data_IF_454928321654
#
_entry.id   IF_454928321654
#
_cell.length_a   1.000
_cell.length_b   1.000
_cell.length_c   1.000
_cell.angle_alpha   90.00
_cell.angle_beta   90.00
_cell.angle_gamma   90.00
#
_symmetry.space_group_name_H-M   'P 1'
#
loop_
_entity.id
_entity.type
_entity.pdbx_description
1 polymer ?
#
# COMPACT_ATOMS: atom_id res chain seq x y z
N UNK A 1 -29.30 3.70 -60.45
CA UNK A 1 -28.09 2.72 -60.57
C UNK A 1 -27.98 2.26 -59.31
N UNK A 2 -27.95 1.37 -58.54
CA UNK A 2 -27.98 0.04 -57.38
C UNK A 2 -27.73 1.01 -55.82
N UNK A 3 -28.78 0.92 -55.22
CA UNK A 3 -29.39 -0.43 -54.22
C UNK A 3 -28.27 -0.34 -52.87
N UNK A 4 -28.90 -0.23 -51.79
CA UNK A 4 -28.66 -1.02 -50.65
C UNK A 4 -27.77 -1.82 -50.50
N UNK A 5 -26.83 -1.45 -49.04
CA UNK A 5 -27.45 -2.75 -47.75
C UNK A 5 -26.52 -2.92 -46.49
N UNK A 6 -26.54 -2.66 -45.30
CA UNK A 6 -26.39 -3.60 -44.19
C UNK A 6 -25.00 -2.88 -43.72
N UNK A 7 -24.96 -2.62 -42.95
CA UNK A 7 -25.57 -2.90 -41.26
C UNK A 7 -24.19 -3.65 -40.55
N UNK A 8 -23.50 -3.28 -39.42
CA UNK A 8 -22.28 -3.70 -38.92
C UNK A 8 -21.67 -3.78 -37.87
N UNK A 9 -22.26 -3.65 -36.27
CA UNK A 9 -22.37 -3.33 -35.19
C UNK A 9 -20.66 -3.27 -34.42
N UNK A 10 -20.96 -2.86 -33.43
CA UNK A 10 -20.21 -2.27 -32.58
C UNK A 10 -19.35 -3.31 -31.99
N UNK A 11 -17.62 -2.65 -31.90
CA UNK A 11 -16.51 -3.85 -31.49
C UNK A 11 -15.81 -2.75 -30.22
N UNK A 12 -16.19 -2.36 -29.57
CA UNK A 12 -15.12 -1.83 -28.21
C UNK A 12 -13.94 -2.55 -28.26
N UNK A 13 -13.00 -1.91 -28.47
CA UNK A 13 -11.58 -2.28 -28.51
C UNK A 13 -11.16 -2.85 -26.79
N UNK A 14 -11.42 -4.10 -26.92
CA UNK A 14 -11.05 -4.47 -25.16
C UNK A 14 -9.19 -4.91 -25.62
N UNK A 15 -8.79 -3.68 -25.07
CA UNK A 15 -7.04 -4.13 -25.15
C UNK A 15 -6.75 -5.37 -23.89
N UNK A 16 -6.85 -6.64 -24.48
CA UNK A 16 -6.58 -7.29 -23.50
C UNK A 16 -4.83 -7.71 -23.73
N UNK A 17 -4.05 -6.99 -22.65
CA UNK A 17 -2.78 -6.85 -22.98
C UNK A 17 -2.20 -8.17 -22.15
N UNK A 18 -1.90 -9.00 -23.28
CA UNK A 18 -0.93 -10.40 -22.65
C UNK A 18 0.13 -9.94 -22.39
N UNK A 19 0.27 -9.86 -20.85
CA UNK A 19 1.55 -9.63 -20.12
C UNK A 19 2.73 -10.38 -20.45
N UNK A 20 3.40 -10.44 -21.44
CA UNK A 20 4.68 -11.24 -21.70
C UNK A 20 5.64 -11.11 -20.56
N UNK A 21 5.99 -11.84 -19.82
CA UNK A 21 6.76 -12.03 -19.04
C UNK A 21 8.66 -11.32 -18.72
N UNK A 22 8.14 -10.11 -17.48
CA UNK A 22 9.51 -9.43 -17.23
C UNK A 22 10.44 -10.08 -16.43
N UNK A 23 11.00 -10.89 -16.14
CA UNK A 23 12.05 -11.25 -15.54
C UNK A 23 13.26 -9.80 -14.97
N UNK A 24 12.84 -9.21 -13.94
CA UNK A 24 13.27 -8.02 -13.52
C UNK A 24 14.66 -8.62 -12.53
N UNK A 25 15.36 -8.95 -13.23
CA UNK A 25 17.28 -9.04 -12.55
C UNK A 25 17.37 -7.83 -11.53
N UNK A 26 17.06 -7.62 -10.09
CA UNK A 26 17.85 -6.59 -9.43
C UNK A 26 19.34 -6.56 -9.62
N UNK A 27 19.78 -5.42 -10.15
CA UNK A 27 20.74 -4.44 -10.19
C UNK A 27 20.98 -3.39 -9.13
N UNK A 28 21.33 -3.50 -8.09
CA UNK A 28 21.40 -2.66 -7.08
C UNK A 28 22.78 -1.80 -7.04
N UNK A 29 22.35 -0.49 -7.81
CA UNK A 29 24.17 0.23 -7.39
C UNK A 29 23.90 1.05 -6.41
N UNK A 30 24.81 0.81 -5.78
CA UNK A 30 24.66 1.53 -4.41
C UNK A 30 25.62 2.86 -4.68
N UNK A 31 24.81 3.95 -4.72
CA UNK A 31 25.29 5.30 -4.81
C UNK A 31 25.14 6.02 -3.40
N UNK A 32 26.00 6.61 -2.78
CA UNK A 32 26.33 7.28 -1.25
C UNK A 32 25.82 8.46 -2.01
N UNK A 33 25.10 9.14 -1.60
CA UNK A 33 24.45 10.53 -1.35
C UNK A 33 24.53 11.01 -0.15
N UNK A 34 25.32 12.41 0.46
CA UNK A 34 25.36 12.47 1.54
C UNK A 34 24.28 13.27 1.79
N UNK A 35 23.12 13.05 2.34
CA UNK A 35 21.78 13.77 3.18
C UNK A 35 22.47 14.39 4.21
N UNK A 36 21.93 15.86 4.26
CA UNK A 36 22.13 16.63 5.35
C UNK A 36 21.85 16.25 6.64
N UNK A 37 22.31 15.70 7.96
CA UNK A 37 21.85 16.02 9.02
C UNK A 37 20.58 16.89 9.56
N UNK A 38 19.60 16.32 9.43
CA UNK A 38 18.35 16.25 10.12
C UNK A 38 18.55 15.77 11.45
N UNK A 39 18.14 16.22 12.63
CA UNK A 39 18.56 15.22 14.15
C UNK A 39 18.11 14.34 13.90
N UNK A 40 18.92 13.27 13.97
CA UNK A 40 19.54 11.81 13.42
C UNK A 40 18.01 10.92 14.15
N UNK A 41 17.29 11.75 15.70
CA UNK A 41 16.07 11.20 15.92
C UNK A 41 14.72 11.67 15.85
N UNK A 42 14.70 12.90 15.29
CA UNK A 42 13.66 13.19 14.74
C UNK A 42 12.54 12.29 13.97
N UNK A 43 12.96 11.36 13.59
CA UNK A 43 11.65 10.41 12.86
C UNK A 43 11.43 9.43 13.72
N UNK A 44 11.62 9.55 15.01
CA UNK A 44 11.35 8.55 15.96
C UNK A 44 10.49 9.12 17.40
N UNK A 45 9.59 8.46 17.82
CA UNK A 45 8.79 9.37 18.95
C UNK A 45 9.48 10.00 19.92
N UNK A 46 9.02 10.71 20.77
CA UNK A 46 9.96 11.65 21.77
C UNK A 46 10.46 11.09 22.66
N UNK A 47 9.89 9.90 23.02
CA UNK A 47 10.50 8.39 24.23
C UNK A 47 11.83 8.22 24.28
N UNK A 48 12.16 8.25 22.91
CA UNK A 48 13.76 7.44 21.99
C UNK A 48 15.06 8.35 22.78
N UNK A 49 14.39 10.12 22.32
CA UNK A 49 15.23 10.87 22.49
C UNK A 49 15.44 11.01 24.24
N UNK A 50 14.25 10.63 24.88
CA UNK A 50 14.49 11.07 26.85
C UNK A 50 15.39 9.63 27.20
N UNK A 51 15.06 8.52 26.42
CA UNK A 51 15.41 7.12 26.59
C UNK A 51 17.07 7.38 26.64
N UNK A 52 17.45 7.77 25.61
CA UNK A 52 19.48 8.62 25.18
C UNK A 52 19.36 9.20 25.93
N UNK A 53 19.20 10.65 26.45
CA UNK A 53 19.46 11.68 27.37
C UNK A 53 19.52 11.36 28.81
N UNK A 54 18.21 10.25 29.28
CA UNK A 54 18.39 10.02 30.87
C UNK A 54 18.75 8.76 30.95
N UNK A 55 19.72 7.64 29.77
CA UNK A 55 20.54 6.49 30.39
C UNK A 55 21.69 6.71 30.11
N UNK A 56 21.81 7.72 28.99
CA UNK A 56 22.99 7.94 28.63
C UNK A 56 23.58 7.74 27.42
N UNK A 57 22.34 7.01 26.62
CA UNK A 57 22.75 5.88 25.51
C UNK A 57 23.35 6.45 24.36
N UNK A 58 23.53 5.70 23.56
CA UNK A 58 24.49 6.05 22.51
C UNK A 58 23.45 6.17 21.08
N UNK A 59 23.24 7.41 20.60
CA UNK A 59 22.26 7.66 19.84
C UNK A 59 22.17 6.97 18.42
N UNK A 60 23.60 6.87 18.08
CA UNK A 60 23.66 5.92 16.83
C UNK A 60 22.86 4.46 17.22
N UNK A 61 23.81 3.85 17.84
CA UNK A 61 23.35 2.49 18.24
C UNK A 61 22.11 2.23 18.69
N UNK A 62 21.27 3.51 19.53
CA UNK A 62 20.08 3.13 19.46
C UNK A 62 19.24 3.78 18.04
N UNK A 63 19.57 4.42 17.30
CA UNK A 63 18.82 4.66 15.92
C UNK A 63 18.89 3.08 15.04
N UNK A 64 19.96 2.12 15.12
CA UNK A 64 20.19 1.41 14.33
C UNK A 64 19.11 0.20 15.40
N UNK A 65 19.27 -0.28 16.60
CA UNK A 65 18.51 -1.08 16.96
C UNK A 65 16.49 -1.06 16.88
N UNK A 66 16.09 0.08 16.32
CA UNK A 66 14.94 0.68 16.42
C UNK A 66 14.99 0.59 14.96
N UNK A 67 15.75 0.79 13.69
CA UNK A 67 15.80 0.57 12.32
C UNK A 67 15.48 -0.84 12.32
N UNK A 68 16.78 -1.77 12.64
CA UNK A 68 16.32 -3.39 12.37
C UNK A 68 15.08 -3.29 13.11
N UNK A 69 14.16 -3.09 14.43
CA UNK A 69 13.07 -3.43 14.82
C UNK A 69 11.97 -3.28 13.52
N UNK A 70 12.12 -2.04 13.32
CA UNK A 70 11.19 -1.82 12.46
C UNK A 70 10.85 -2.00 11.04
N UNK A 71 12.75 -2.40 10.91
CA UNK A 71 12.98 -3.83 9.02
C UNK A 71 12.35 -4.72 9.55
N UNK A 72 11.93 -6.01 10.30
CA UNK A 72 11.77 -6.97 11.12
C UNK A 72 10.44 -7.12 11.32
N UNK A 73 10.02 -6.21 11.41
CA UNK A 73 8.27 -5.45 11.68
C UNK A 73 7.53 -5.06 10.22
N UNK A 74 8.28 -5.08 9.38
CA UNK A 74 7.90 -4.71 7.98
C UNK A 74 7.48 -5.92 7.90
N UNK A 75 8.69 -6.30 7.46
CA UNK A 75 8.83 -8.08 7.06
C UNK A 75 7.62 -8.25 7.59
N UNK A 76 7.67 -9.08 8.92
CA UNK A 76 6.52 -9.86 9.89
C UNK A 76 5.22 -9.51 9.38
N UNK A 77 4.69 -8.24 8.92
CA UNK A 77 3.65 -7.97 8.65
C UNK A 77 3.38 -8.34 7.09
N UNK A 78 4.62 -8.21 6.10
CA UNK A 78 4.06 -8.42 5.38
C UNK A 78 3.91 -9.96 5.10
N UNK A 79 4.74 -10.48 5.43
CA UNK A 79 4.55 -12.61 5.73
C UNK A 79 3.22 -12.59 5.96
N UNK A 80 2.89 -12.52 7.53
CA UNK A 80 1.65 -12.00 7.97
C UNK A 80 0.53 -11.74 6.69
N UNK A 81 0.53 -10.70 6.11
CA UNK A 81 -0.41 -10.33 5.10
C UNK A 81 -0.69 -11.49 3.85
N UNK A 82 0.80 -11.65 3.02
CA UNK A 82 0.54 -12.90 2.33
C UNK A 82 0.16 -14.14 2.71
N UNK A 83 0.44 -14.41 4.04
CA UNK A 83 -0.27 -15.06 4.45
C UNK A 83 -1.95 -15.54 4.55
N UNK A 84 -2.58 -14.65 4.86
CA UNK A 84 -3.72 -14.61 4.75
C UNK A 84 -4.51 -14.29 3.62
N UNK A 85 -3.72 -13.75 2.72
CA UNK A 85 -4.33 -13.95 1.89
C UNK A 85 -3.93 -15.37 1.14
N UNK A 86 -2.94 -16.42 1.06
CA UNK A 86 -2.70 -17.79 0.98
C UNK A 86 -3.73 -18.68 1.42
N UNK A 87 -4.49 -18.27 2.95
CA UNK A 87 -5.73 -19.23 3.40
C UNK A 87 -6.65 -18.79 2.97
N UNK A 88 -7.05 -17.28 2.05
CA UNK A 88 -8.17 -17.14 1.65
C UNK A 88 -8.11 -17.71 0.62
N UNK A 89 -7.50 -18.18 -0.13
CA UNK A 89 -7.23 -18.89 -1.97
C UNK A 89 -7.48 -20.09 -1.58
N UNK A 90 -7.01 -20.78 -0.29
CA UNK A 90 -7.23 -22.24 0.03
C UNK A 90 -8.43 -22.12 0.51
N UNK A 91 -9.17 -21.49 1.45
CA UNK A 91 -10.69 -21.21 1.45
C UNK A 91 -11.81 -21.10 0.07
N UNK A 92 -11.02 -20.86 -0.78
CA UNK A 92 -11.57 -20.30 -2.06
C UNK A 92 -12.32 -18.99 -2.12
N UNK A 93 -12.44 -18.36 -1.02
CA UNK A 93 -12.66 -16.85 -1.03
C UNK A 93 -11.82 -15.53 -1.75
N UNK A 94 -10.92 -16.41 -2.47
CA UNK A 94 -10.12 -15.26 -2.98
C UNK A 94 -9.81 -16.84 -4.33
N UNK A 95 -9.09 -16.68 -5.55
CA UNK A 95 -8.55 -16.29 -6.65
C UNK A 95 -6.88 -16.19 -6.71
N UNK A 96 -6.15 -17.05 -6.86
CA UNK A 96 -4.69 -16.38 -7.11
C UNK A 96 -4.56 -15.51 -7.86
N UNK A 97 -4.86 -15.26 -9.29
CA UNK A 97 -5.15 -13.77 -9.33
C UNK A 97 -5.19 -12.63 -9.34
N UNK A 98 -6.35 -12.72 -8.06
CA UNK A 98 -7.11 -11.66 -7.18
C UNK A 98 -6.04 -11.35 -5.92
N UNK A 99 -5.69 -13.15 -5.31
CA UNK A 99 -4.41 -12.55 -4.53
C UNK A 99 -3.03 -11.73 -4.97
N UNK A 100 -2.68 -12.13 -6.36
CA UNK A 100 -1.57 -10.93 -7.07
C UNK A 100 -2.01 -9.52 -7.47
N UNK A 101 -3.60 -9.53 -7.69
CA UNK A 101 -3.89 -7.88 -7.30
C UNK A 101 -3.93 -7.46 -6.36
N UNK A 102 -3.79 -8.30 -5.21
CA UNK A 102 -4.06 -7.20 -4.02
C UNK A 102 -2.83 -6.87 -3.60
N UNK A 103 -1.35 -7.90 -3.94
CA UNK A 103 -0.41 -7.50 -3.78
C UNK A 103 0.33 -6.25 -4.29
N UNK A 104 0.18 -6.28 -5.76
CA UNK A 104 0.04 -5.58 -6.58
C UNK A 104 -0.05 -3.81 -5.96
N UNK A 105 -1.81 -3.93 -5.62
CA UNK A 105 -2.19 -2.70 -5.27
C UNK A 105 -1.89 -2.35 -3.85
N UNK A 106 -1.38 -3.39 -3.14
CA UNK A 106 -0.60 -2.83 -1.77
C UNK A 106 0.46 -1.83 -1.62
N UNK A 107 1.21 -2.29 -2.56
CA UNK A 107 2.40 -2.40 -2.90
C UNK A 107 2.25 -0.45 -3.35
N UNK A 108 1.70 -0.52 -4.52
CA UNK A 108 1.10 0.74 -5.11
C UNK A 108 0.65 1.79 -3.97
N UNK A 109 -0.51 1.28 -3.16
CA UNK A 109 -0.44 2.06 -1.84
C UNK A 109 0.28 2.39 -0.82
N UNK A 110 1.18 1.60 -0.39
CA UNK A 110 2.57 1.81 0.47
C UNK A 110 3.52 2.99 -0.55
N UNK A 111 3.81 2.82 -1.57
CA UNK A 111 4.47 3.89 -2.18
C UNK A 111 4.11 5.11 -1.99
N UNK A 112 2.81 6.05 -1.73
CA UNK A 112 2.35 7.18 -1.83
C UNK A 112 2.68 7.93 -0.16
N UNK A 113 3.79 7.65 -0.06
CA UNK A 113 4.21 8.48 1.30
C UNK A 113 3.42 10.18 1.10
N UNK A 114 3.32 10.93 2.08
CA UNK A 114 2.88 12.12 1.92
C UNK A 114 1.86 13.20 1.16
N UNK A 115 0.74 11.99 0.61
CA UNK A 115 -0.15 12.79 0.61
C UNK A 115 -1.27 13.74 1.25
N UNK A 116 -1.08 13.35 2.47
CA UNK A 116 -1.70 14.04 3.66
C UNK A 116 -0.62 15.14 4.46
N UNK A 117 0.38 15.50 3.84
CA UNK A 117 1.25 16.07 4.80
C UNK A 117 0.98 17.50 4.59
N UNK A 118 0.75 18.39 5.69
CA UNK A 118 0.29 19.77 5.49
C UNK A 118 -0.78 20.28 5.30
N UNK A 119 -1.34 18.95 5.24
CA UNK A 119 -3.26 19.29 4.66
C UNK A 119 -3.74 19.52 5.63
N UNK A 120 -5.39 20.38 5.85
CA UNK A 120 -6.00 20.78 6.48
C UNK A 120 -6.96 19.55 6.88
N UNK A 121 -7.68 19.11 8.31
CA UNK A 121 -8.54 18.28 8.62
C UNK A 121 -9.16 18.04 7.59
N UNK A 122 -10.04 19.27 6.37
CA UNK A 122 -11.38 19.23 5.86
C UNK A 122 -10.12 18.90 4.57
N UNK A 123 -9.05 19.53 3.95
CA UNK A 123 -8.52 18.61 2.83
C UNK A 123 -7.86 17.21 2.76
N UNK A 124 -7.62 16.80 4.33
CA UNK A 124 -7.86 15.44 4.59
C UNK A 124 -8.81 14.53 4.50
N UNK A 125 -9.52 14.61 4.86
CA UNK A 125 -11.02 14.26 4.46
C UNK A 125 -11.57 14.31 3.07
N UNK A 126 -11.11 15.12 2.73
CA UNK A 126 -11.65 15.35 1.20
C UNK A 126 -10.47 14.55 0.78
N UNK A 127 -9.79 14.02 0.56
CA UNK A 127 -8.61 13.33 -0.49
C UNK A 127 -8.59 12.12 0.21
N UNK A 128 -9.10 11.86 1.57
CA UNK A 128 -9.30 10.30 1.90
C UNK A 128 -10.22 9.88 1.65
N UNK A 129 -12.27 10.51 1.31
CA UNK A 129 -12.95 10.31 0.43
C UNK A 129 -12.83 10.31 -1.03
N UNK A 130 -11.56 10.72 -1.87
CA UNK A 130 -11.03 10.18 -2.94
C UNK A 130 -10.58 9.08 -3.02
N UNK A 131 -9.38 8.75 -2.27
CA UNK A 131 -8.76 7.56 -2.16
C UNK A 131 -10.07 6.30 -1.66
N UNK A 132 -10.73 6.44 -0.83
CA UNK A 132 -12.01 5.51 -0.27
C UNK A 132 -12.68 5.00 -1.88
N UNK A 133 -13.16 5.90 -2.74
CA UNK A 133 -13.78 5.75 -4.04
C UNK A 133 -12.69 4.65 -4.68
N UNK A 134 -11.62 5.30 -4.94
CA UNK A 134 -10.48 4.71 -5.91
C UNK A 134 -10.54 3.75 -5.36
N UNK A 135 -10.75 2.66 -3.69
CA UNK A 135 -10.20 1.90 -3.84
C UNK A 135 -11.68 1.05 -3.94
N UNK A 136 -12.98 1.67 -3.46
CA UNK A 136 -13.91 0.67 -3.53
C UNK A 136 -13.85 0.26 -5.35
N UNK A 137 -13.92 1.52 -6.15
CA UNK A 137 -14.00 0.80 -7.75
C UNK A 137 -13.10 0.10 -8.51
N UNK A 138 -12.13 0.02 -7.94
CA UNK A 138 -11.08 -1.03 -8.05
C UNK A 138 -11.01 -2.21 -7.68
N UNK A 139 -11.77 -2.48 -6.01
CA UNK A 139 -12.23 -3.38 -5.69
C UNK A 139 -13.34 -4.50 -6.13
N UNK A 140 -14.53 -3.31 -6.79
CA UNK A 140 -15.71 -3.79 -7.48
C UNK A 140 -15.26 -4.24 -8.72
N UNK A 141 -14.62 -3.42 -9.60
CA UNK A 141 -14.10 -4.11 -10.69
C UNK A 141 -13.18 -5.17 -10.71
N UNK A 142 -12.78 -5.00 -10.03
CA UNK A 142 -11.83 -7.46 -9.51
C UNK A 142 -12.28 -8.28 -9.30
N UNK A 143 -14.08 -8.04 -8.15
CA UNK A 143 -14.52 -8.75 -7.24
C UNK A 143 -13.58 -8.96 -6.65
N UNK A 144 -13.02 -7.98 -5.41
CA UNK A 144 -12.11 -8.64 -4.21
C UNK A 144 -12.80 -7.80 -3.46
N UNK A 145 -13.33 -8.27 -2.20
CA UNK A 145 -13.55 -7.52 -0.82
C UNK A 145 -12.75 -6.43 -0.33
N UNK A 146 -12.35 -5.49 -0.18
CA UNK A 146 -11.31 -4.47 1.00
C UNK A 146 -11.27 -4.92 1.90
N UNK A 147 -11.62 -5.27 2.44
CA UNK A 147 -11.01 -6.52 3.48
C UNK A 147 -9.85 -7.12 3.17
N UNK A 148 -9.32 -7.21 2.77
CA UNK A 148 -8.26 -8.16 1.83
C UNK A 148 -7.02 -7.00 1.85
N UNK A 149 -7.43 -6.42 0.75
CA UNK A 149 -6.49 -4.80 0.89
C UNK A 149 -5.99 -4.73 2.15
N UNK A 150 -6.52 -4.12 3.20
CA UNK A 150 -6.65 -3.71 4.32
C UNK A 150 -6.52 -4.46 5.43
N UNK A 151 -5.99 -5.81 5.41
CA UNK A 151 -5.84 -6.55 6.87
C UNK A 151 -7.15 -7.51 7.57
N UNK A 152 -8.56 -6.71 7.52
CA UNK A 152 -9.26 -6.53 8.24
C UNK A 152 -9.69 -6.09 9.16
N UNK A 153 -8.66 -4.40 9.27
CA UNK A 153 -8.79 -3.75 10.37
C UNK A 153 -8.94 -2.46 9.80
N UNK A 154 -10.19 -1.84 9.28
CA UNK A 154 -10.79 -0.79 8.87
C UNK A 154 -11.98 -0.48 8.05
N UNK A 155 -12.39 -1.55 7.07
CA UNK A 155 -13.09 -0.92 5.89
C UNK A 155 -14.34 -1.99 6.15
N UNK A 156 -14.79 -1.77 7.47
CA UNK A 156 -16.05 -2.68 8.05
C UNK A 156 -16.96 -1.56 7.48
N UNK A 157 -18.66 -2.04 7.09
CA UNK A 157 -19.90 -1.31 7.22
C UNK A 157 -20.29 -0.94 8.75
N UNK A 158 -19.59 0.00 9.24
CA UNK A 158 -20.02 0.92 10.80
C UNK A 158 -19.18 1.21 11.60
N UNK A 159 -17.98 0.69 11.35
CA UNK A 159 -16.62 1.22 12.17
C UNK A 159 -16.20 2.84 11.81
N UNK A 160 -15.96 4.04 11.80
CA UNK A 160 -15.80 5.40 11.39
C UNK A 160 -14.04 4.84 11.50
N UNK A 161 -13.58 4.97 10.71
CA UNK A 161 -12.03 5.22 10.91
C UNK A 161 -11.40 6.56 11.64
N UNK A 162 -10.97 6.52 12.96
CA UNK A 162 -10.63 7.55 13.67
C UNK A 162 -11.61 8.35 14.53
N UNK A 163 -12.02 7.21 15.15
CA UNK A 163 -12.83 7.58 16.29
C UNK A 163 -11.67 7.82 17.96
N UNK A 164 -10.76 8.26 17.63
CA UNK A 164 -10.84 8.94 18.85
C UNK A 164 -11.72 9.72 20.01
N UNK A 165 -12.24 8.31 21.11
CA UNK A 165 -12.93 9.36 21.89
C UNK A 165 -11.93 9.86 23.02
#
# INVERSE_FOLDING_TARGET
MNYWERGGEKMKKHLIIPIFGLALLGFVAYGSAKVYAEDELSQYPPIVQKLVERFGLNEEEVKAVFDEEREERRIENQTRFEDKLSEAVENGDLTEDQKQLILTKKAEVQEKPGELEGLSLEERRTVMEKHKKEMESWAEENGIDLKYLFGGRGFGPGRPFGGFE
#
